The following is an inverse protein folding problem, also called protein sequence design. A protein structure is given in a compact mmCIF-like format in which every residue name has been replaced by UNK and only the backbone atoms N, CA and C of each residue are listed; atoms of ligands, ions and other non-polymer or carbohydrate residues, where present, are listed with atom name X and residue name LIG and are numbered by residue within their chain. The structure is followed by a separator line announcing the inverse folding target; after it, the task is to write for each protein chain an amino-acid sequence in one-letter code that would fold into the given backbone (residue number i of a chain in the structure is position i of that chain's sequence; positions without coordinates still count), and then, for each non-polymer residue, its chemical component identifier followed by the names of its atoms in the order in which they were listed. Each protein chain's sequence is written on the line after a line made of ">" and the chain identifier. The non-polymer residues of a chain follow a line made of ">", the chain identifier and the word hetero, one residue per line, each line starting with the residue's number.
data_IF_998886149845
#
_entry.id   IF_998886149845
#
_cell.length_a   1.000
_cell.length_b   1.000
_cell.length_c   1.000
_cell.angle_alpha   90.00
_cell.angle_beta   90.00
_cell.angle_gamma   90.00
#
_symmetry.space_group_name_H-M   'P 1'
#
loop_
_entity.id
_entity.type
_entity.pdbx_description
1 polymer ?
#
# COMPACT_ATOMS: atom_id res chain seq x y z
N UNK A 1 -10.46 -13.58 -14.55
CA UNK A 1 -9.81 -12.36 -14.75
C UNK A 1 -9.85 -11.91 -16.20
N UNK A 2 -10.39 -11.05 -16.97
CA UNK A 2 -9.90 -10.63 -18.26
C UNK A 2 -8.37 -10.12 -18.80
N UNK A 3 -8.38 -9.92 -19.94
CA UNK A 3 -6.91 -9.71 -19.93
C UNK A 3 -6.92 -7.94 -19.57
N UNK A 4 -7.85 -7.36 -19.49
CA UNK A 4 -7.73 -5.86 -19.66
C UNK A 4 -7.82 -5.72 -17.78
N UNK A 5 -8.07 -6.74 -16.67
CA UNK A 5 -7.80 -6.82 -16.04
C UNK A 5 -6.55 -7.07 -15.29
N UNK A 6 -5.65 -7.71 -16.40
CA UNK A 6 -4.36 -8.29 -15.60
C UNK A 6 -3.52 -7.31 -16.22
N UNK A 7 -3.82 -6.52 -17.01
CA UNK A 7 -2.83 -5.17 -17.82
C UNK A 7 -3.17 -4.10 -16.35
N UNK A 8 -4.28 -3.87 -15.57
CA UNK A 8 -4.37 -3.42 -15.03
C UNK A 8 -4.03 -3.23 -14.05
N UNK A 9 -3.53 -4.91 -13.14
CA UNK A 9 -3.02 -5.05 -11.71
C UNK A 9 -1.56 -5.21 -12.43
N UNK A 10 -0.71 -4.96 -13.27
CA UNK A 10 0.08 -5.20 -14.22
C UNK A 10 1.00 -3.88 -13.68
N UNK A 11 0.14 -2.32 -14.18
CA UNK A 11 0.34 -1.43 -14.56
C UNK A 11 -0.13 -1.13 -12.88
N UNK A 12 -0.91 -1.71 -11.92
CA UNK A 12 -0.80 -0.94 -10.57
C UNK A 12 0.34 -1.15 -9.75
N UNK A 13 1.46 -2.24 -10.16
CA UNK A 13 2.30 -2.19 -9.85
C UNK A 13 3.65 -1.40 -9.44
N UNK A 14 3.33 -0.50 -10.70
CA UNK A 14 4.29 0.39 -11.32
C UNK A 14 3.83 1.77 -10.99
N UNK A 15 2.64 2.04 -10.62
CA UNK A 15 1.81 3.12 -9.97
C UNK A 15 1.94 3.10 -8.67
N UNK A 16 2.42 2.15 -7.63
CA UNK A 16 2.52 1.44 -6.03
C UNK A 16 4.43 1.89 -6.28
N UNK A 17 4.96 1.48 -7.09
CA UNK A 17 6.14 1.95 -6.69
C UNK A 17 6.39 3.71 -7.08
N UNK A 18 5.85 4.22 -8.00
CA UNK A 18 5.85 5.04 -7.91
C UNK A 18 5.62 6.11 -6.65
N UNK A 19 4.49 5.69 -6.16
CA UNK A 19 4.06 6.47 -4.95
C UNK A 19 4.88 6.11 -3.65
N UNK A 20 5.51 5.16 -3.78
CA UNK A 20 6.67 4.73 -2.74
C UNK A 20 7.47 5.63 -2.89
N UNK A 21 7.80 6.14 -4.22
CA UNK A 21 9.13 7.18 -4.81
C UNK A 21 8.27 8.32 -4.01
N UNK A 22 6.91 8.71 -4.37
CA UNK A 22 6.57 10.11 -3.35
C UNK A 22 7.19 10.01 -2.35
N UNK A 23 6.26 9.05 -1.61
CA UNK A 23 7.06 8.70 0.17
C UNK A 23 8.43 9.12 0.55
N UNK A 24 9.41 8.48 -0.40
CA UNK A 24 10.42 8.22 -0.05
C UNK A 24 10.94 10.14 0.02
N UNK A 25 10.46 10.39 -1.03
CA UNK A 25 11.09 12.03 -1.34
C UNK A 25 10.16 12.98 -0.31
N UNK A 26 8.98 13.12 0.20
CA UNK A 26 8.66 13.70 1.19
C UNK A 26 9.36 13.07 2.75
N UNK A 27 10.41 11.91 2.97
CA UNK A 27 10.65 11.76 4.24
C UNK A 27 12.02 12.47 3.87
N UNK A 28 12.99 12.37 3.06
CA UNK A 28 13.99 13.34 2.64
C UNK A 28 13.69 14.92 2.41
N UNK A 29 12.59 15.46 2.51
CA UNK A 29 12.35 16.93 2.46
C UNK A 29 12.03 17.31 4.04
N UNK A 30 11.49 16.42 4.60
CA UNK A 30 11.43 16.59 5.92
C UNK A 30 12.44 16.51 7.12
N UNK A 31 13.36 15.88 6.62
CA UNK A 31 14.73 15.24 7.27
C UNK A 31 15.79 16.79 7.09
N UNK A 32 15.26 17.34 5.51
CA UNK A 32 16.30 18.68 5.36
C UNK A 32 16.13 19.49 6.06
N UNK A 33 14.63 19.80 5.81
CA UNK A 33 14.33 21.07 5.95
C UNK A 33 13.48 21.32 7.71
N UNK A 34 14.04 20.86 8.70
CA UNK A 34 13.64 21.47 9.83
C UNK A 34 12.26 21.76 10.35
N UNK A 35 11.14 20.36 9.94
CA UNK A 35 9.59 19.87 10.28
C UNK A 35 8.58 21.78 10.08
N UNK A 36 9.23 22.80 9.04
CA UNK A 36 8.43 23.86 8.78
C UNK A 36 7.45 22.89 7.61
N UNK A 37 8.29 22.58 6.89
CA UNK A 37 7.29 21.80 5.55
C UNK A 37 6.67 20.39 5.80
N UNK A 38 6.24 20.16 6.91
CA UNK A 38 5.44 19.02 7.22
C UNK A 38 4.17 18.87 6.58
N UNK A 39 4.27 18.35 5.22
CA UNK A 39 2.76 18.72 4.55
C UNK A 39 2.30 17.27 4.74
N UNK A 40 1.54 17.02 6.20
CA UNK A 40 0.65 16.55 6.77
C UNK A 40 -0.34 15.63 5.79
N UNK A 41 -1.01 16.62 4.84
CA UNK A 41 -2.16 16.51 3.74
C UNK A 41 -1.03 15.57 2.59
N UNK A 42 0.19 15.85 2.07
CA UNK A 42 0.32 14.97 1.27
C UNK A 42 0.50 13.42 1.54
N UNK A 43 1.67 13.58 2.53
CA UNK A 43 1.41 12.37 3.33
C UNK A 43 0.27 11.33 3.21
N UNK A 44 -0.89 11.66 4.58
CA UNK A 44 -2.16 11.55 3.91
C UNK A 44 -2.63 10.91 2.78
N UNK A 45 -2.29 11.57 1.79
CA UNK A 45 -2.83 11.30 0.33
C UNK A 45 -1.96 10.09 -0.02
N UNK A 46 -0.26 10.14 -0.21
CA UNK A 46 0.00 8.90 -0.50
C UNK A 46 -0.36 7.72 0.14
N UNK A 47 -0.58 7.89 1.06
CA UNK A 47 -1.22 6.51 2.16
C UNK A 47 -2.34 5.66 1.54
N UNK A 48 -3.29 7.37 1.43
CA UNK A 48 -4.83 6.81 0.96
C UNK A 48 -4.81 6.27 -0.36
N UNK A 49 -3.89 6.48 -1.02
CA UNK A 49 -3.63 5.72 -2.52
C UNK A 49 -3.21 4.59 -2.56
N UNK A 50 -2.41 4.33 -1.96
CA UNK A 50 -1.48 2.86 -1.58
C UNK A 50 -2.48 1.63 -0.73
N UNK A 51 -3.21 2.40 0.60
CA UNK A 51 -4.58 1.99 1.09
C UNK A 51 -5.15 1.04 -0.07
N UNK A 52 -5.55 2.33 -1.13
CA UNK A 52 -6.71 1.71 -2.00
C UNK A 52 -6.32 0.29 -3.19
N UNK A 53 -5.09 0.86 -3.80
CA UNK A 53 -4.37 0.06 -4.67
C UNK A 53 -4.13 -1.04 -3.78
N UNK A 54 -3.44 -2.10 -2.74
CA UNK A 54 -3.20 -2.83 -1.96
C UNK A 54 -4.70 -3.54 -1.89
N UNK A 55 -5.60 -2.94 -1.38
CA UNK A 55 -6.65 -3.42 -1.43
C UNK A 55 -7.43 -3.89 -2.70
N UNK A 56 -7.46 -3.47 -3.63
CA UNK A 56 -7.66 -3.60 -5.11
C UNK A 56 -6.80 -4.82 -5.44
N UNK A 57 -5.78 -4.62 -5.39
CA UNK A 57 -4.75 -5.90 -5.47
C UNK A 57 -4.71 -7.42 -5.02
N UNK A 58 -4.78 -6.92 -3.45
CA UNK A 58 -5.61 -7.97 -3.01
C UNK A 58 -6.64 -8.90 -3.39
N UNK A 59 -7.68 -8.27 -3.47
CA UNK A 59 -8.63 -9.15 -3.92
C UNK A 59 -9.04 -9.90 -5.01
N UNK A 60 -8.07 -8.91 -6.20
CA UNK A 60 -7.81 -9.59 -7.42
C UNK A 60 -7.10 -10.49 -7.50
N UNK A 61 -5.93 -10.66 -6.56
CA UNK A 61 -5.10 -11.74 -6.28
C UNK A 61 -6.39 -13.01 -6.02
N UNK A 62 -6.23 -12.90 -4.70
CA UNK A 62 -7.35 -13.88 -4.12
C UNK A 62 -8.61 -14.39 -4.98
N UNK A 63 -9.41 -14.11 -5.97
CA UNK A 63 -10.44 -13.95 -6.14
C UNK A 63 -10.43 -14.85 -7.68
N UNK A 64 -9.42 -14.28 -8.30
CA UNK A 64 -8.85 -14.70 -9.67
C UNK A 64 -7.65 -15.33 -9.70
N UNK A 65 -7.04 -15.36 -8.99
CA UNK A 65 -5.28 -15.77 -9.18
C UNK A 65 -5.16 -16.55 -8.40
N UNK A 66 -5.62 -16.85 -6.84
CA UNK A 66 -5.34 -17.86 -6.16
C UNK A 66 -6.23 -19.17 -6.72
N UNK A 67 -7.66 -19.18 -7.15
CA UNK A 67 -8.61 -20.24 -7.46
C UNK A 67 -7.70 -20.74 -8.64
N UNK A 68 -7.36 -19.65 -9.92
CA UNK A 68 -6.12 -20.38 -10.97
C UNK A 68 -5.19 -21.72 -11.24
N UNK A 69 -4.64 -21.34 -9.65
CA UNK A 69 -3.83 -22.37 -8.86
C UNK A 69 -4.10 -23.89 -9.26
N UNK A 70 -3.37 -24.79 -9.77
CA UNK A 70 -3.99 -26.24 -9.65
C UNK A 70 -4.10 -27.23 -8.35
N UNK A 71 -2.88 -26.76 -7.65
CA UNK A 71 -2.63 -27.46 -6.86
C UNK A 71 -3.32 -26.56 -5.36
N UNK A 72 -4.23 -27.71 -4.46
CA UNK A 72 -4.80 -26.82 -3.36
C UNK A 72 -4.05 -26.36 -2.10
N UNK A 73 -2.94 -27.23 -1.89
CA UNK A 73 -1.43 -26.81 -1.08
C UNK A 73 -1.02 -25.34 -1.27
N UNK A 74 -0.79 -25.20 -2.73
CA UNK A 74 -0.16 -23.87 -2.47
C UNK A 74 -1.17 -23.01 -2.86
N UNK A 75 -2.36 -23.24 -3.05
CA UNK A 75 -3.73 -22.07 -3.07
C UNK A 75 -4.02 -21.88 -1.78
N UNK A 76 -3.71 -22.67 -0.44
CA UNK A 76 -4.19 -21.78 1.24
C UNK A 76 -2.45 -21.71 1.49
N UNK A 77 -1.75 -22.03 1.17
CA UNK A 77 -0.47 -21.48 1.16
C UNK A 77 -0.57 -19.46 0.64
N UNK A 78 -0.69 -19.57 -0.38
CA UNK A 78 -1.26 -18.17 -1.06
C UNK A 78 -2.40 -17.51 -0.38
N UNK A 79 -3.26 -17.95 0.16
CA UNK A 79 -4.39 -17.26 1.20
C UNK A 79 -3.73 -16.83 2.26
N UNK A 80 -3.19 -17.77 2.60
CA UNK A 80 -2.47 -17.57 3.91
C UNK A 80 -1.65 -16.12 4.29
N UNK A 81 -0.69 -16.31 3.14
CA UNK A 81 0.13 -15.20 2.91
C UNK A 81 -0.36 -13.82 2.68
N UNK A 82 -1.52 -13.62 1.93
CA UNK A 82 -2.33 -12.58 1.51
C UNK A 82 -3.03 -12.36 2.33
N UNK A 83 -3.83 -12.98 3.59
CA UNK A 83 -4.23 -12.57 5.18
C UNK A 83 -3.18 -12.12 5.90
N UNK A 84 -1.92 -12.65 5.54
CA UNK A 84 -0.66 -11.81 6.89
C UNK A 84 -0.34 -10.34 6.45
N UNK A 85 -0.08 -10.36 4.94
CA UNK A 85 0.22 -9.36 3.83
C UNK A 85 -0.75 -8.17 3.95
N UNK A 86 -1.73 -8.30 4.21
CA UNK A 86 -3.03 -7.48 4.46
C UNK A 86 -3.28 -6.89 5.92
N UNK A 87 -2.92 -7.66 6.83
CA UNK A 87 -3.09 -7.36 8.00
C UNK A 87 -1.86 -6.39 8.03
N UNK A 88 -0.55 -7.03 7.50
CA UNK A 88 0.85 -6.16 8.04
C UNK A 88 0.20 -4.45 7.60
N UNK A 89 0.09 -4.79 5.99
CA UNK A 89 -0.32 -3.22 5.49
C UNK A 89 -1.34 -2.34 6.39
N UNK A 90 -2.62 -3.32 6.65
CA UNK A 90 -3.48 -2.23 7.80
C UNK A 90 -2.18 -2.03 8.77
N UNK A 91 -1.96 -2.66 9.53
CA UNK A 91 -0.68 -2.27 10.73
C UNK A 91 0.02 -1.20 10.40
N UNK A 92 0.90 -1.16 9.33
CA UNK A 92 1.60 0.10 8.76
C UNK A 92 1.54 1.08 8.35
N UNK A 93 -0.13 1.27 7.98
CA UNK A 93 -0.91 2.09 7.96
C UNK A 93 -1.58 2.64 8.49
N UNK A 94 -1.76 1.89 9.68
CA UNK A 94 -2.45 2.55 11.11
C UNK A 94 -1.56 3.61 11.94
N UNK A 95 -0.28 2.40 12.29
CA UNK A 95 0.83 3.36 12.81
C UNK A 95 1.52 4.70 12.12
N UNK A 96 1.60 4.76 10.55
CA UNK A 96 1.94 5.60 10.37
C UNK A 96 1.05 6.62 10.11
N UNK A 97 -0.13 6.75 9.99
CA UNK A 97 -1.53 7.91 10.37
C UNK A 97 -1.65 8.02 11.61
N UNK A 98 -1.19 7.49 12.64
CA UNK A 98 -0.69 7.90 13.89
C UNK A 98 0.25 8.70 14.36
N UNK A 99 1.78 8.60 13.33
CA UNK A 99 2.88 9.22 13.86
C UNK A 99 2.74 10.75 13.03
N UNK A 100 1.67 10.65 12.23
CA UNK A 100 1.62 11.96 10.85
C UNK A 100 0.58 12.73 12.16
N UNK A 101 -0.52 11.79 12.59
CA UNK A 101 -0.78 12.82 13.74
C UNK A 101 -0.42 13.46 14.89
N UNK A 102 0.36 12.59 15.33
CA UNK A 102 0.72 13.23 16.26
C UNK A 102 1.82 14.37 16.48
N UNK A 103 2.58 14.34 15.11
CA UNK A 103 3.44 15.41 14.75
C UNK A 103 2.64 16.80 14.44
N UNK A 104 1.00 16.59 14.29
CA UNK A 104 0.55 17.78 13.85
C UNK A 104 0.44 18.79 15.74
N UNK A 105 0.18 17.78 16.51
CA UNK A 105 -0.03 18.30 18.00
C UNK A 105 1.07 19.20 18.70
N UNK A 106 2.13 19.70 17.77
CA UNK A 106 3.63 20.24 18.54
C UNK A 106 2.70 21.80 18.41
N UNK A 107 2.67 22.33 19.65
CA UNK A 107 2.60 24.03 20.03
C UNK A 107 3.67 24.39 19.81
#
# INVERSE_FOLDING_TARGET
>A
MNSQQIDSLSKSAGDVNEDFHQLLALFAQVEENEVEAFHTRRFNKIIKTLKSRFKVALYLLLLYLTPAIPDADSQDQFKTWFIVWNNSIILAMQNFEHVVESLVVTP
#
